data_IF_784457579306
#
_entry.id   IF_784457579306
#
_cell.length_a   1.000
_cell.length_b   1.000
_cell.length_c   1.000
_cell.angle_alpha   90.00
_cell.angle_beta   90.00
_cell.angle_gamma   90.00
#
_symmetry.space_group_name_H-M   'P 1'
#
loop_
_entity.id
_entity.type
_entity.pdbx_description
1 polymer ?
#
# COMPACT_ATOMS: atom_id res chain seq x y z
N UNK A 1 -3.48 -9.23 -18.89
CA UNK A 1 -3.35 -8.30 -18.00
C UNK A 1 -3.28 -6.34 -18.55
N UNK A 2 -2.37 -6.31 -19.11
CA UNK A 2 -2.31 -5.21 -19.92
C UNK A 2 -3.79 -4.39 -20.67
N UNK A 3 -4.52 -5.25 -21.50
CA UNK A 3 -5.31 -4.51 -21.93
C UNK A 3 -6.73 -3.93 -20.69
N UNK A 4 -6.69 -4.69 -19.80
CA UNK A 4 -8.04 -4.42 -18.73
C UNK A 4 -7.16 -3.48 -17.45
N UNK A 5 -5.76 -2.92 -17.73
CA UNK A 5 -4.95 -1.97 -16.70
C UNK A 5 -5.72 -0.84 -18.32
N UNK A 6 -5.19 -0.81 -19.35
CA UNK A 6 -5.65 -0.15 -19.88
C UNK A 6 -7.37 0.49 -20.65
N UNK A 7 -8.13 -0.29 -19.63
CA UNK A 7 -9.68 0.38 -19.78
C UNK A 7 -9.34 1.48 -17.93
N UNK A 8 -8.92 1.07 -16.98
CA UNK A 8 -9.13 1.37 -16.28
C UNK A 8 -8.09 2.47 -15.89
N UNK A 9 -6.79 3.18 -16.93
CA UNK A 9 -6.20 4.13 -17.00
C UNK A 9 -6.39 5.64 -16.82
N UNK A 10 -7.87 5.63 -17.80
CA UNK A 10 -8.71 6.65 -17.68
C UNK A 10 -9.00 7.02 -16.66
N UNK A 11 -9.47 6.22 -15.68
CA UNK A 11 -10.23 7.15 -14.23
C UNK A 11 -8.23 7.08 -13.25
N UNK A 12 -7.67 6.12 -13.52
CA UNK A 12 -6.71 6.36 -12.70
C UNK A 12 -5.69 7.49 -12.55
N UNK A 13 -5.37 8.01 -14.15
CA UNK A 13 -4.78 9.34 -14.78
C UNK A 13 -6.01 10.48 -14.34
N UNK A 14 -7.00 11.05 -13.83
CA UNK A 14 -7.93 11.74 -13.02
C UNK A 14 -7.04 12.22 -12.34
N UNK A 15 -6.56 13.69 -12.18
CA UNK A 15 -5.49 14.24 -11.41
C UNK A 15 -5.73 14.29 -10.57
N UNK A 16 -6.86 14.04 -9.30
CA UNK A 16 -7.01 13.74 -8.01
C UNK A 16 -6.34 12.26 -7.21
N UNK A 17 -6.95 11.66 -8.04
CA UNK A 17 -6.36 9.87 -8.03
C UNK A 17 -4.86 9.95 -8.33
N UNK A 18 -4.41 10.40 -9.44
CA UNK A 18 -3.05 10.66 -9.70
C UNK A 18 -2.01 11.05 -8.77
N UNK A 19 -2.63 11.88 -8.32
CA UNK A 19 -1.78 12.67 -6.63
C UNK A 19 -1.71 11.66 -5.79
N UNK A 20 -3.03 10.80 -5.42
CA UNK A 20 -2.83 9.79 -4.29
C UNK A 20 -2.22 9.03 -4.61
N UNK A 21 -1.84 8.32 -6.06
CA UNK A 21 -1.05 7.62 -6.34
C UNK A 21 0.33 7.69 -6.41
N UNK A 22 0.88 8.55 -6.60
CA UNK A 22 2.08 9.34 -6.64
C UNK A 22 2.65 9.77 -5.67
N UNK A 23 1.75 10.31 -4.02
CA UNK A 23 2.01 10.47 -2.49
C UNK A 23 2.25 9.40 -2.01
N UNK A 24 1.21 8.12 -2.53
CA UNK A 24 1.30 6.49 -2.04
C UNK A 24 2.67 5.78 -2.08
N UNK A 25 2.95 6.39 -3.64
CA UNK A 25 4.56 5.86 -3.79
C UNK A 25 5.82 6.15 -3.58
N UNK A 26 5.41 7.87 -2.80
CA UNK A 26 6.85 8.75 -2.12
C UNK A 26 6.48 8.22 -0.89
N UNK A 27 5.33 7.94 -0.13
CA UNK A 27 5.26 7.26 1.40
C UNK A 27 6.02 5.93 1.37
N UNK A 28 5.68 5.10 0.88
CA UNK A 28 6.24 3.67 0.77
C UNK A 28 7.73 3.80 0.22
N UNK A 29 8.08 5.04 -0.39
CA UNK A 29 9.70 5.27 -0.79
C UNK A 29 10.23 5.83 0.71
N UNK A 30 9.77 6.47 1.20
CA UNK A 30 9.88 7.29 2.50
C UNK A 30 10.06 6.22 3.38
N UNK A 31 9.27 5.19 3.71
CA UNK A 31 9.12 4.28 4.43
C UNK A 31 10.47 3.11 4.49
N UNK A 32 10.50 2.51 3.18
CA UNK A 32 11.70 1.83 2.95
C UNK A 32 13.02 2.70 3.24
N UNK A 33 13.21 3.60 3.05
CA UNK A 33 14.11 4.38 3.63
C UNK A 33 14.19 4.70 5.02
N UNK A 34 13.72 4.90 5.84
CA UNK A 34 13.59 4.84 7.36
C UNK A 34 14.19 3.55 7.97
N UNK A 35 13.37 2.54 7.31
CA UNK A 35 13.52 1.12 8.05
C UNK A 35 14.52 0.49 7.56
N UNK A 36 15.64 1.25 7.10
CA UNK A 36 16.88 1.31 6.83
C UNK A 36 17.72 2.06 7.91
N UNK A 37 16.95 2.95 8.41
CA UNK A 37 18.15 4.05 9.26
C UNK A 37 17.39 4.00 10.67
N UNK A 38 16.33 3.60 11.40
CA UNK A 38 15.46 3.14 12.17
C UNK A 38 15.11 1.85 12.31
N UNK A 39 16.14 1.13 13.05
CA UNK A 39 16.13 -0.50 13.74
C UNK A 39 14.39 -0.28 14.39
N UNK A 40 13.77 -1.61 13.76
CA UNK A 40 12.34 -1.77 14.46
C UNK A 40 11.56 -0.78 13.99
N UNK A 41 11.61 0.09 12.65
CA UNK A 41 10.52 1.20 12.62
C UNK A 41 9.39 0.23 12.65
N UNK A 42 8.58 1.28 13.47
CA UNK A 42 7.05 1.11 13.75
C UNK A 42 6.13 2.32 13.30
N UNK A 43 5.54 2.36 12.09
CA UNK A 43 4.97 3.62 12.01
C UNK A 43 3.83 3.11 10.56
N UNK A 44 2.95 3.91 10.65
CA UNK A 44 1.58 3.18 9.95
C UNK A 44 1.84 4.93 8.93
N UNK A 45 1.84 4.56 7.50
CA UNK A 45 1.38 5.26 6.60
C UNK A 45 0.36 5.46 6.11
N UNK A 46 -0.56 6.67 5.60
CA UNK A 46 -1.76 6.88 5.24
C UNK A 46 -1.28 8.49 4.08
N UNK A 47 -1.70 7.83 2.52
CA UNK A 47 -1.99 8.97 1.60
C UNK A 47 -3.36 9.72 1.60
N UNK A 48 -2.97 10.72 0.67
CA UNK A 48 -4.09 11.91 0.38
C UNK A 48 -3.36 12.23 -1.21
N UNK A 49 -4.30 13.42 -1.54
CA UNK A 49 -3.95 14.01 -2.76
C UNK A 49 -3.30 15.29 -2.19
N UNK A 50 -2.99 15.63 -1.13
CA UNK A 50 -1.93 17.06 -0.38
C UNK A 50 -0.70 16.58 0.14
N UNK A 51 -0.55 14.59 0.30
CA UNK A 51 0.76 14.49 0.79
C UNK A 51 0.45 12.97 1.48
N UNK A 52 1.12 12.96 2.56
CA UNK A 52 0.71 11.76 3.31
C UNK A 52 0.96 12.00 5.34
N UNK A 53 0.38 11.27 5.52
CA UNK A 53 0.84 11.18 7.17
C UNK A 53 1.75 10.03 7.46
N UNK A 54 2.33 9.98 8.88
CA UNK A 54 3.10 9.01 8.87
C UNK A 54 2.34 9.19 10.35
N UNK A 55 2.07 7.77 11.00
CA UNK A 55 1.76 7.47 12.80
C UNK A 55 3.40 6.58 13.11
N UNK A 56 3.34 7.54 14.17
CA UNK A 56 4.84 6.74 14.87
C UNK A 56 6.18 7.45 15.03
N UNK A 57 7.23 6.99 16.07
CA UNK A 57 8.07 7.91 17.31
C UNK A 57 9.65 7.65 15.92
N UNK A 58 9.57 8.95 15.31
CA UNK A 58 10.64 9.15 14.38
C UNK A 58 10.69 10.60 14.10
N UNK A 59 12.33 10.79 13.88
CA UNK A 59 12.36 12.48 14.15
C UNK A 59 11.79 13.11 12.64
N UNK A 60 11.41 14.23 12.92
CA UNK A 60 11.27 15.18 11.99
C UNK A 60 12.16 15.61 10.83
N UNK A 61 12.70 15.62 11.40
CA UNK A 61 14.33 16.40 10.86
C UNK A 61 14.75 14.56 9.39
N UNK A 62 15.06 13.19 10.25
CA UNK A 62 14.82 12.33 9.64
C UNK A 62 14.36 11.98 8.54
N UNK A 63 13.03 11.89 9.33
CA UNK A 63 11.63 12.26 8.19
C UNK A 63 11.62 12.79 7.23
N UNK A 64 12.08 14.02 7.40
CA UNK A 64 12.41 15.14 6.08
C UNK A 64 13.48 14.69 5.06
N UNK A 65 14.48 14.05 5.88
CA UNK A 65 15.41 13.69 4.75
C UNK A 65 15.16 12.67 4.10
N UNK A 66 14.77 11.38 4.89
CA UNK A 66 13.82 10.65 4.09
C UNK A 66 12.96 10.93 3.20
N UNK A 67 12.63 11.48 3.28
CA UNK A 67 10.87 11.78 2.25
C UNK A 67 11.63 12.37 0.71
N UNK A 68 13.06 13.00 1.23
CA UNK A 68 14.01 14.17 0.06
C UNK A 68 14.41 12.86 -0.94
N UNK A 69 15.23 12.11 -0.24
CA UNK A 69 16.69 11.18 -0.56
C UNK A 69 14.89 10.13 -1.47
N UNK A 70 13.68 9.81 -1.13
CA UNK A 70 13.06 8.96 -1.40
C UNK A 70 12.66 9.59 -3.03
N UNK A 71 12.21 11.03 -2.81
CA UNK A 71 11.67 11.59 -4.08
C UNK A 71 13.14 11.56 -4.95
N UNK A 72 14.23 11.80 -5.01
CA UNK A 72 15.34 12.23 -5.71
C UNK A 72 15.52 10.72 -6.38
N UNK A 73 15.58 9.51 -5.56
CA UNK A 73 15.94 8.25 -6.02
C UNK A 73 14.39 8.20 -7.03
N UNK A 74 13.14 8.28 -6.61
CA UNK A 74 12.09 7.77 -7.67
C UNK A 74 12.44 8.36 -8.60
N UNK A 75 12.50 9.53 -8.76
CA UNK A 75 12.96 10.48 -10.08
C UNK A 75 13.88 10.17 -10.67
N UNK A 76 14.98 9.57 -10.16
CA UNK A 76 16.30 8.97 -10.53
C UNK A 76 16.14 7.44 -11.19
N UNK A 77 14.87 7.02 -11.03
CA UNK A 77 14.14 5.51 -11.95
C UNK A 77 14.14 4.20 -10.91
N UNK A 78 14.08 4.99 -9.80
CA UNK A 78 14.12 3.59 -8.92
C UNK A 78 12.88 3.48 -8.46
N UNK A 79 11.79 3.08 -9.53
CA UNK A 79 10.11 3.14 -8.98
C UNK A 79 9.58 2.16 -8.55
N UNK A 80 10.46 1.30 -8.37
CA UNK A 80 10.24 -0.24 -7.47
C UNK A 80 10.21 0.76 -5.24
N UNK A 81 10.85 1.16 -5.35
CA UNK A 81 10.52 2.15 -4.44
C UNK A 81 8.76 2.49 -3.61
N UNK A 82 8.47 2.59 -5.09
CA UNK A 82 6.81 3.00 -4.61
C UNK A 82 6.09 1.43 -4.39
N UNK A 83 6.80 0.36 -4.19
CA UNK A 83 6.29 -0.77 -3.48
C UNK A 83 6.58 -1.37 -2.47
N UNK A 84 5.67 -1.92 -1.37
CA UNK A 84 5.78 -1.96 -0.13
C UNK A 84 5.25 -3.09 0.70
N UNK A 85 6.15 -4.47 1.03
CA UNK A 85 4.86 -5.77 1.68
C UNK A 85 4.35 -5.98 2.07
N UNK A 86 3.97 -4.69 3.11
CA UNK A 86 3.28 -4.61 4.56
C UNK A 86 2.24 -3.42 4.03
N UNK A 87 1.83 -3.12 2.85
CA UNK A 87 1.08 -2.19 2.05
C UNK A 87 -0.88 -2.76 2.55
N UNK A 88 -1.03 -1.97 3.41
CA UNK A 88 -2.82 -2.35 3.25
C UNK A 88 -3.31 -3.24 1.92
N UNK A 89 -3.20 -2.30 0.75
CA UNK A 89 -3.50 -3.20 -0.27
C UNK A 89 -2.95 -4.69 -0.77
N UNK A 90 -2.22 -4.82 0.14
CA UNK A 90 -1.92 -6.68 0.14
C UNK A 90 -2.34 -7.15 1.18
N UNK A 91 -2.62 -6.79 2.10
CA UNK A 91 -3.35 -7.88 3.56
C UNK A 91 -4.91 -7.75 3.10
N UNK A 92 -5.80 -6.24 2.54
CA UNK A 92 -6.84 -6.75 2.02
C UNK A 92 -7.13 -7.64 0.60
N UNK A 93 -5.79 -7.58 -0.35
CA UNK A 93 -5.98 -8.61 -1.39
C UNK A 93 -6.14 -10.04 -1.02
N UNK A 94 -5.05 -10.26 0.23
CA UNK A 94 -5.50 -11.67 1.06
C UNK A 94 -6.14 -11.76 1.49
N UNK A 95 -6.58 -11.12 2.44
CA UNK A 95 -8.39 -10.92 3.25
C UNK A 95 -9.47 -11.43 2.19
N UNK A 96 -9.40 -10.89 1.03
CA UNK A 96 -10.38 -11.30 -0.54
C UNK A 96 -10.45 -12.24 -1.00
N UNK A 97 -9.11 -12.89 -1.48
CA UNK A 97 -8.67 -13.60 -1.96
C UNK A 97 -9.22 -15.50 -0.70
N UNK A 98 -8.94 -15.00 0.29
CA UNK A 98 -8.84 -16.02 1.26
C UNK A 98 -10.93 -15.78 1.37
N UNK A 99 -11.72 -14.88 1.51
CA UNK A 99 -13.11 -14.68 1.49
C UNK A 99 -13.85 -15.41 0.29
N UNK A 100 -13.01 -15.34 -0.94
CA UNK A 100 -13.49 -15.79 -2.11
C UNK A 100 -13.68 -17.55 -1.90
N UNK A 101 -12.45 -17.98 -1.71
CA UNK A 101 -12.00 -19.46 -1.44
C UNK A 101 -12.89 -19.72 -0.74
N UNK A 102 -13.14 -19.07 0.70
CA UNK A 102 -13.80 -19.76 1.81
C UNK A 102 -15.50 -20.08 1.07
N UNK A 103 -15.75 -19.23 0.42
CA UNK A 103 -17.06 -19.17 -0.21
C UNK A 103 -17.40 -20.48 -1.40
N UNK A 104 -16.25 -20.67 -2.07
CA UNK A 104 -16.60 -21.46 -3.10
C UNK A 104 -16.64 -22.41 -2.26
N UNK A 105 -15.22 -22.86 -1.35
CA UNK A 105 -15.62 -23.88 -0.27
C UNK A 105 -16.72 -24.42 0.36
N UNK A 106 -17.38 -23.43 0.27
CA UNK A 106 -18.55 -23.80 1.22
C UNK A 106 -19.94 -24.01 0.15
N UNK A 107 -19.88 -23.91 -1.04
CA UNK A 107 -20.86 -24.21 -2.08
C UNK A 107 -21.10 -25.42 -1.93
N UNK A 108 -22.63 -25.41 -1.81
CA UNK A 108 -23.22 -26.66 -1.81
C UNK A 108 -23.57 -27.84 0.06
N UNK A 109 -22.78 -27.05 0.69
CA UNK A 109 -22.89 -27.40 1.88
C UNK A 109 -23.71 -27.45 2.98
N UNK A 110 -24.66 -26.90 2.40
CA UNK A 110 -26.07 -26.98 3.02
C UNK A 110 -26.68 -28.74 2.59
N UNK A 111 -26.54 -29.25 1.88
CA UNK A 111 -27.01 -30.52 1.33
C UNK A 111 -26.52 -31.64 2.43
N UNK A 112 -25.71 -31.13 2.88
CA UNK A 112 -25.07 -32.19 3.73
C UNK A 112 -25.08 -32.28 5.22
N UNK A 113 -25.59 -32.94 6.09
CA UNK A 113 -25.76 -33.23 7.61
C UNK A 113 -24.56 -32.60 8.51
N UNK A 114 -23.40 -32.57 7.78
CA UNK A 114 -22.17 -32.30 8.70
C UNK A 114 -21.03 -31.69 7.28
N UNK A 115 -22.40 -30.87 6.45
CA UNK A 115 -21.77 -30.41 5.30
C UNK A 115 -20.29 -28.94 5.48
N UNK A 116 -20.42 -28.34 6.34
CA UNK A 116 -19.39 -27.37 6.40
C UNK A 116 -18.40 -27.36 7.51
N UNK A 117 -18.59 -29.00 7.94
CA UNK A 117 -17.21 -29.43 8.80
C UNK A 117 -16.66 -30.57 8.22
N UNK A 118 -16.93 -30.87 6.99
CA UNK A 118 -16.34 -31.57 5.86
C UNK A 118 -15.37 -31.15 5.03
N UNK A 119 -16.04 -29.57 5.13
CA UNK A 119 -15.01 -28.59 4.15
C UNK A 119 -13.93 -27.53 4.69
N UNK A 120 -14.16 -27.59 5.82
CA UNK A 120 -12.79 -27.68 6.86
C UNK A 120 -11.41 -27.71 6.35
N UNK A 121 -10.67 -28.49 5.52
CA UNK A 121 -9.72 -29.45 4.99
C UNK A 121 -9.67 -28.05 3.95
N UNK A 122 -10.38 -27.87 2.90
CA UNK A 122 -10.52 -26.73 1.65
C UNK A 122 -10.82 -25.50 1.60
N UNK A 123 -11.09 -25.47 3.14
CA UNK A 123 -10.91 -23.87 3.45
C UNK A 123 -9.36 -23.54 3.66
N UNK A 124 -8.88 -24.34 4.60
CA UNK A 124 -7.82 -23.82 5.07
C UNK A 124 -6.66 -24.52 3.66
N UNK A 125 -7.15 -24.86 2.95
CA UNK A 125 -5.99 -24.94 1.90
C UNK A 125 -6.46 -23.78 1.08
N UNK A 126 -7.65 -23.37 0.69
CA UNK A 126 -7.89 -21.94 0.25
C UNK A 126 -7.45 -20.69 0.91
N UNK A 127 -7.81 -20.82 1.96
CA UNK A 127 -6.81 -19.49 2.72
C UNK A 127 -5.16 -19.57 2.63
N UNK A 128 -4.77 -20.88 2.58
CA UNK A 128 -3.24 -20.65 2.60
C UNK A 128 -2.93 -20.30 1.34
N UNK A 129 -3.30 -20.65 0.41
CA UNK A 129 -3.41 -20.46 -1.03
C UNK A 129 -3.25 -18.86 -1.08
N UNK A 130 -4.69 -18.23 -0.61
CA UNK A 130 -4.74 -16.91 -0.47
C UNK A 130 -3.71 -16.17 0.01
N UNK A 131 -2.71 -16.47 1.23
CA UNK A 131 -1.78 -15.95 1.48
C UNK A 131 -0.25 -16.27 0.91
N UNK A 132 -0.06 -17.32 0.02
CA UNK A 132 0.49 -17.86 -0.59
C UNK A 132 0.82 -16.47 -1.95
N UNK A 133 -0.54 -16.39 -2.55
CA UNK A 133 -0.64 -15.75 -3.81
C UNK A 133 -1.05 -14.18 -3.89
N UNK A 134 -1.37 -14.24 -2.70
CA UNK A 134 -2.23 -12.59 -2.57
C UNK A 134 -0.78 -11.41 -1.93
N UNK A 135 -0.10 -11.92 -1.82
CA UNK A 135 1.20 -11.20 -1.72
C UNK A 135 1.87 -10.67 -3.20
N UNK A 136 1.81 -11.33 -3.96
CA UNK A 136 2.10 -11.39 -5.06
C UNK A 136 1.38 -10.40 -6.27
N UNK A 137 -0.39 -11.05 -5.88
CA UNK A 137 -1.03 -10.03 -6.55
C UNK A 137 -1.28 -8.36 -5.94
N UNK A 138 -1.32 -8.53 -4.09
CA UNK A 138 -1.34 -7.39 -3.96
C UNK A 138 -0.10 -6.40 -4.59
N UNK A 139 0.68 -6.55 -4.37
CA UNK A 139 1.99 -6.29 -4.97
C UNK A 139 1.69 -5.62 -6.39
N UNK A 140 1.08 -6.45 -7.33
CA UNK A 140 0.76 -6.06 -8.56
C UNK A 140 -0.01 -5.23 -8.63
N UNK A 141 -0.87 -5.00 -7.89
CA UNK A 141 -2.23 -3.76 -7.90
C UNK A 141 -1.68 -2.61 -7.13
N UNK A 142 -0.60 -2.88 -6.21
CA UNK A 142 0.07 -1.27 -5.68
C UNK A 142 0.24 -0.97 -6.67
N UNK A 143 1.52 -1.65 -7.74
CA UNK A 143 2.32 -0.87 -8.90
C UNK A 143 1.27 -0.57 -10.21
N UNK A 144 0.54 -1.12 -10.30
CA UNK A 144 -0.40 -0.28 -11.56
C UNK A 144 -1.89 0.10 -10.81
N UNK A 145 -2.07 0.17 -9.82
CA UNK A 145 -3.56 0.75 -8.84
C UNK A 145 -3.34 1.86 -7.96
N UNK A 146 -2.87 1.09 -6.88
CA UNK A 146 -2.81 2.09 -5.94
C UNK A 146 -1.60 3.07 -5.39
N UNK A 147 -0.71 2.74 -6.14
CA UNK A 147 1.12 3.55 -6.41
C UNK A 147 0.96 3.84 -7.34
N UNK A 148 1.97 5.14 -7.81
CA UNK A 148 2.55 5.31 -9.09
C UNK A 148 4.35 5.54 -8.79
N UNK A 149 5.41 4.75 -9.34
CA UNK A 149 6.62 4.93 -9.44
C UNK A 149 7.18 5.96 -9.93
N UNK A 150 6.83 6.85 -10.37
CA UNK A 150 7.18 7.88 -11.66
C UNK A 150 6.22 9.16 -10.69
N UNK A 151 7.18 10.05 -10.19
CA UNK A 151 6.91 10.73 -8.93
C UNK A 151 6.26 12.49 -10.01
N UNK A 152 6.39 12.26 -11.02
CA UNK A 152 6.76 13.40 -12.47
C UNK A 152 7.07 14.66 -11.22
N UNK A 153 6.25 15.61 -11.48
CA UNK A 153 6.59 16.65 -10.84
C UNK A 153 6.22 16.94 -9.25
N UNK A 154 6.02 16.01 -8.85
CA UNK A 154 5.71 16.38 -7.28
C UNK A 154 6.55 16.53 -6.20
N UNK A 155 6.22 17.77 -6.20
CA UNK A 155 7.25 18.62 -4.65
C UNK A 155 7.30 18.64 -3.42
N UNK A 156 7.82 18.35 -2.43
CA UNK A 156 7.40 18.22 -0.70
C UNK A 156 7.79 19.58 -0.89
N UNK A 157 6.85 20.12 0.08
CA UNK A 157 6.33 21.29 0.58
C UNK A 157 7.13 21.49 2.06
N UNK A 158 6.27 20.64 2.87
CA UNK A 158 6.65 21.05 4.44
C UNK A 158 6.51 19.24 4.72
N UNK A 159 7.44 19.44 6.13
CA UNK A 159 7.20 18.15 6.80
C UNK A 159 6.97 18.50 7.96
N UNK A 160 6.18 18.43 8.67
CA UNK A 160 5.79 18.82 10.36
C UNK A 160 5.09 17.71 11.35
N UNK A 161 5.42 18.28 12.40
CA UNK A 161 5.20 17.34 13.57
C UNK A 161 3.82 17.84 14.35
N UNK A 162 2.27 17.23 14.09
CA UNK A 162 1.40 17.50 14.84
C UNK A 162 1.71 17.16 16.59
N UNK A 163 1.84 18.00 17.71
CA UNK A 163 1.66 18.24 18.94
C UNK A 163 0.30 17.97 19.12
N UNK A 164 0.20 16.69 20.27
CA UNK A 164 -1.15 16.65 21.16
C UNK A 164 -1.77 15.07 20.51
N UNK A 165 -1.27 14.64 19.67
CA UNK A 165 -1.83 13.50 19.41
C UNK A 165 -1.14 12.18 20.26
N UNK A 166 -2.21 10.98 21.10
CA UNK A 166 -1.11 10.13 22.10
C UNK A 166 -0.19 9.09 21.42
N UNK A 167 0.19 9.29 20.28
CA UNK A 167 0.69 8.87 19.14
C UNK A 167 1.70 9.82 18.54
N UNK A 168 2.55 10.03 18.18
CA UNK A 168 3.31 10.76 17.23
C UNK A 168 3.20 11.06 15.79
N UNK A 169 2.63 11.97 15.40
CA UNK A 169 1.90 12.20 13.94
C UNK A 169 3.07 13.10 13.49
N UNK A 170 2.77 12.72 12.22
CA UNK A 170 4.05 13.85 11.08
C UNK A 170 3.31 13.99 9.54
N UNK A 171 2.98 14.72 9.52
CA UNK A 171 2.73 15.33 8.44
C UNK A 171 3.40 16.00 7.29
N UNK A 172 3.96 15.10 5.86
CA UNK A 172 4.17 15.32 5.02
C UNK A 172 3.50 15.82 3.68
N UNK A 173 3.74 17.74 3.32
CA UNK A 173 2.56 18.58 2.36
C UNK A 173 3.38 18.12 1.01
N UNK A 174 2.82 17.76 0.04
CA UNK A 174 2.87 17.86 -1.23
C UNK A 174 2.13 18.72 -2.10
N UNK A 175 2.82 18.90 -3.54
CA UNK A 175 1.92 19.03 -4.63
C UNK A 175 2.51 18.50 -5.97
N UNK A 176 1.66 18.67 -6.85
CA UNK A 176 2.17 18.08 -8.06
C UNK A 176 0.83 18.71 -9.09
N UNK A 177 1.18 18.84 -10.09
CA UNK A 177 -0.21 19.55 -11.53
C UNK A 177 -1.09 18.14 -11.57
#
# INVERSE_FOLDING_TARGET
MERQLQAIQPILDVPFIRRVRRNHGLEHATIHLLSRKVENLRVIGRSDAGGFWLYGDVDTTMLRSAADDALRRMRGGEHKLAIHPNCGTNLVTIAFLGAVATLIALMGAERERMGKLSRLPMIMMGIMLSVVFGQSIGAKLQEHVTTLGDPGDLEILEVKSMVGSSVPLHRVLTRSS
#
